data_IF_439389788621
#
_entry.id   IF_439389788621
#
_cell.length_a   1.000
_cell.length_b   1.000
_cell.length_c   1.000
_cell.angle_alpha   90.00
_cell.angle_beta   90.00
_cell.angle_gamma   90.00
#
_symmetry.space_group_name_H-M   'P 1'
#
loop_
_entity.id
_entity.type
_entity.pdbx_description
1 polymer ?
#
# COMPACT_ATOMS: atom_id res chain seq x y z
N UNK A 1 -17.88 -17.32 -9.78
CA UNK A 1 -17.01 -16.59 -10.04
C UNK A 1 -17.17 -15.53 -8.94
N UNK A 2 -16.35 -15.46 -8.32
CA UNK A 2 -15.68 -14.09 -7.27
C UNK A 2 -15.26 -12.87 -7.94
N UNK A 3 -16.37 -11.98 -7.70
CA UNK A 3 -16.06 -10.55 -8.16
C UNK A 3 -14.87 -9.60 -7.39
N UNK A 4 -13.74 -9.53 -7.89
CA UNK A 4 -12.87 -9.15 -7.74
C UNK A 4 -13.55 -7.54 -6.83
N UNK A 5 -12.93 -7.30 -5.59
CA UNK A 5 -13.65 -5.85 -4.51
C UNK A 5 -12.67 -4.81 -5.30
N UNK A 6 -12.63 -4.08 -6.65
CA UNK A 6 -12.26 -3.21 -7.26
C UNK A 6 -13.48 -2.65 -8.28
N UNK A 7 -13.45 -1.42 -8.46
CA UNK A 7 -14.33 -1.14 -9.54
C UNK A 7 -12.92 -0.62 -10.79
N UNK A 8 -13.75 -0.72 -12.00
CA UNK A 8 -12.69 -0.19 -12.91
C UNK A 8 -12.60 1.14 -13.08
N UNK A 9 -13.68 1.99 -12.78
CA UNK A 9 -13.62 3.51 -12.64
C UNK A 9 -12.62 4.10 -11.78
N UNK A 10 -12.18 3.23 -10.57
CA UNK A 10 -11.69 3.96 -9.43
C UNK A 10 -10.31 3.13 -10.44
N UNK A 11 -10.16 1.80 -10.77
CA UNK A 11 -8.47 1.68 -11.54
C UNK A 11 -8.22 2.91 -12.39
N UNK A 12 -9.17 3.40 -13.34
CA UNK A 12 -8.66 4.13 -13.99
C UNK A 12 -8.71 5.65 -13.96
N UNK A 13 -8.99 6.07 -13.11
CA UNK A 13 -9.17 6.96 -12.15
C UNK A 13 -7.31 7.32 -11.72
N UNK A 14 -6.79 6.42 -10.91
CA UNK A 14 -5.60 5.97 -10.31
C UNK A 14 -4.33 5.97 -11.77
N UNK A 15 -4.97 5.32 -12.50
CA UNK A 15 -4.27 5.27 -13.93
C UNK A 15 -3.80 6.35 -14.61
N UNK A 16 -4.39 7.37 -14.40
CA UNK A 16 -4.79 8.05 -14.76
C UNK A 16 -3.35 9.36 -14.51
N UNK A 17 -3.37 9.23 -13.48
CA UNK A 17 -2.93 9.86 -12.69
C UNK A 17 -0.84 9.26 -11.98
N UNK A 18 -0.26 8.12 -13.17
CA UNK A 18 0.19 7.07 -12.72
C UNK A 18 1.82 7.89 -12.85
N UNK A 19 1.52 8.93 -13.95
CA UNK A 19 3.42 9.63 -14.35
C UNK A 19 3.00 10.63 -13.35
N UNK A 20 2.32 11.21 -12.95
CA UNK A 20 2.21 12.53 -11.48
C UNK A 20 2.90 11.77 -9.97
N UNK A 21 2.71 10.58 -10.11
CA UNK A 21 2.86 10.35 -8.22
C UNK A 21 3.74 10.48 -8.04
N UNK A 22 5.16 11.00 -8.23
CA UNK A 22 6.17 11.61 -7.64
C UNK A 22 6.56 12.73 -7.77
N UNK A 23 5.57 13.44 -8.84
CA UNK A 23 5.50 14.96 -8.47
C UNK A 23 4.97 15.62 -7.67
N UNK A 24 5.88 15.90 -6.65
CA UNK A 24 5.72 16.61 -5.46
C UNK A 24 4.58 18.06 -5.56
N UNK A 25 4.96 19.05 -6.31
CA UNK A 25 4.02 20.19 -6.42
C UNK A 25 2.90 19.50 -7.68
N UNK A 26 2.69 18.89 -8.17
CA UNK A 26 1.60 18.45 -8.90
C UNK A 26 0.19 17.62 -7.96
N UNK A 27 -0.71 17.04 -8.57
CA UNK A 27 -2.00 16.91 -7.79
C UNK A 27 -2.22 15.78 -6.72
N UNK A 28 -0.92 15.29 -6.56
CA UNK A 28 -1.05 14.13 -5.51
C UNK A 28 0.05 14.91 -4.55
N UNK A 29 0.57 16.19 -4.52
CA UNK A 29 0.92 16.94 -3.00
C UNK A 29 0.92 16.65 -1.77
N UNK A 30 -0.48 16.12 -1.42
CA UNK A 30 -1.05 15.98 -0.09
C UNK A 30 -0.80 15.19 0.42
N UNK A 31 -0.17 13.71 -0.44
CA UNK A 31 0.14 12.48 -0.14
C UNK A 31 1.89 12.67 0.43
N UNK A 32 2.55 13.08 -0.29
CA UNK A 32 3.85 13.57 0.10
C UNK A 32 3.99 14.40 1.12
N UNK A 33 2.84 15.54 1.52
CA UNK A 33 2.98 16.58 2.58
C UNK A 33 3.09 15.23 4.02
N UNK A 34 1.42 14.02 3.50
CA UNK A 34 1.07 13.65 5.11
C UNK A 34 1.99 12.52 5.17
N UNK A 35 2.51 12.08 4.17
CA UNK A 35 3.69 10.84 4.38
C UNK A 35 4.53 10.91 5.48
N UNK A 36 4.88 11.87 5.89
CA UNK A 36 6.07 11.84 7.09
C UNK A 36 5.36 11.74 8.62
N UNK A 37 4.33 12.44 8.05
CA UNK A 37 3.37 12.10 9.58
C UNK A 37 2.95 10.70 10.10
N UNK A 38 2.53 9.73 9.01
CA UNK A 38 2.15 8.56 8.57
C UNK A 38 3.15 7.81 8.89
N UNK A 39 4.36 7.68 8.38
CA UNK A 39 5.34 7.40 8.90
C UNK A 39 6.11 7.10 10.64
N UNK A 40 6.19 8.42 10.73
CA UNK A 40 6.38 8.24 12.16
C UNK A 40 5.05 8.01 12.90
N UNK A 41 3.99 8.01 12.58
CA UNK A 41 3.05 7.40 13.36
C UNK A 41 2.98 5.58 13.81
N UNK A 42 3.18 5.56 12.51
CA UNK A 42 3.85 3.86 11.98
C UNK A 42 5.07 3.64 12.99
N UNK A 43 5.94 3.81 12.90
CA UNK A 43 7.11 4.18 13.82
C UNK A 43 6.93 4.22 15.17
N UNK A 44 5.99 5.05 15.61
CA UNK A 44 5.72 4.90 17.28
C UNK A 44 4.70 3.57 17.65
N UNK A 45 4.32 3.00 16.87
CA UNK A 45 3.58 1.75 17.39
C UNK A 45 4.31 0.43 17.26
N UNK A 46 5.28 0.38 15.87
CA UNK A 46 6.23 -0.60 15.83
C UNK A 46 7.70 -0.27 15.68
N UNK A 47 9.08 -1.04 15.73
CA UNK A 47 10.18 -1.13 15.11
C UNK A 47 10.47 -1.27 13.82
N UNK A 48 10.24 -0.38 13.01
CA UNK A 48 10.11 -0.75 11.46
C UNK A 48 11.32 -1.57 10.81
N UNK A 49 12.79 -1.28 11.74
CA UNK A 49 13.84 -2.24 11.37
C UNK A 49 13.71 -3.80 11.01
N UNK A 50 13.97 -4.19 10.01
CA UNK A 50 13.61 -5.57 9.49
C UNK A 50 12.50 -6.26 9.03
N UNK A 51 10.89 -5.48 10.45
CA UNK A 51 9.99 -6.18 10.02
C UNK A 51 9.39 -6.08 8.53
N UNK A 52 8.33 -7.17 8.18
CA UNK A 52 7.84 -7.43 7.14
C UNK A 52 6.62 -6.93 7.02
N UNK A 53 6.36 -5.76 6.22
CA UNK A 53 5.02 -4.73 5.82
C UNK A 53 5.11 -4.89 4.85
N UNK A 54 3.10 -4.91 4.68
CA UNK A 54 3.11 -4.87 3.35
C UNK A 54 1.59 -3.89 3.32
N UNK A 55 2.17 -3.08 2.38
CA UNK A 55 1.28 -1.56 1.88
C UNK A 55 0.18 -2.12 0.93
N UNK A 56 -0.93 -1.91 1.30
CA UNK A 56 -2.08 -2.56 0.66
C UNK A 56 -3.33 -0.94 0.43
N UNK A 57 -3.21 -1.12 -1.27
CA UNK A 57 -3.57 -0.10 -2.17
C UNK A 57 -2.76 1.10 -2.20
N UNK A 58 -1.31 0.53 -2.34
CA UNK A 58 0.09 0.90 -2.32
C UNK A 58 0.04 2.39 -3.53
N UNK A 59 -0.49 2.79 -4.24
CA UNK A 59 -0.23 3.23 -5.82
C UNK A 59 1.05 3.43 -6.39
N UNK A 60 1.50 4.44 -6.43
CA UNK A 60 2.61 4.95 -6.84
C UNK A 60 4.05 4.73 -6.01
N UNK A 61 3.49 4.18 -4.66
CA UNK A 61 4.95 3.59 -3.84
C UNK A 61 5.52 4.46 -2.51
N UNK A 62 4.78 6.02 -2.42
CA UNK A 62 5.11 6.78 -1.86
C UNK A 62 5.27 6.32 -0.11
N UNK A 63 3.98 5.55 0.64
CA UNK A 63 4.77 5.15 1.73
C UNK A 63 5.16 3.95 1.80
N UNK A 64 5.07 3.01 0.87
CA UNK A 64 6.12 2.08 0.39
C UNK A 64 7.39 2.19 0.81
N UNK A 65 8.10 3.02 -0.34
CA UNK A 65 9.55 3.42 -0.23
C UNK A 65 9.58 3.81 0.93
N UNK A 66 8.58 4.59 1.58
CA UNK A 66 9.45 5.33 2.95
C UNK A 66 9.29 4.28 4.37
N UNK A 67 8.69 3.43 3.60
CA UNK A 67 8.66 1.72 4.69
C UNK A 67 9.87 1.19 4.30
N UNK A 68 10.11 1.01 3.77
CA UNK A 68 11.77 0.46 2.80
C UNK A 68 12.53 1.46 3.38
N UNK A 69 12.82 2.56 2.81
CA UNK A 69 13.73 3.73 3.72
C UNK A 69 14.45 3.42 5.37
N UNK A 70 13.16 3.08 6.01
CA UNK A 70 13.29 2.83 7.44
C UNK A 70 13.46 1.46 7.83
N UNK A 71 13.76 1.14 6.70
CA UNK A 71 14.58 -0.75 6.96
C UNK A 71 13.36 -1.97 7.32
N UNK A 72 11.98 -2.03 6.58
CA UNK A 72 11.40 -2.87 6.57
C UNK A 72 11.52 -3.39 5.40
N UNK A 73 11.01 -4.89 5.23
CA UNK A 73 11.02 -5.85 4.29
C UNK A 73 10.03 -5.21 3.86
N UNK A 74 9.32 -4.23 2.59
CA UNK A 74 8.16 -3.74 2.19
C UNK A 74 7.81 -4.84 1.14
N UNK A 75 6.60 -4.96 1.03
CA UNK A 75 5.39 -5.59 -0.19
C UNK A 75 4.12 -4.21 -0.25
N UNK A 76 4.52 -4.13 -1.38
CA UNK A 76 3.17 -2.94 -2.21
C UNK A 76 2.57 -3.48 -3.29
N UNK A 77 1.36 -3.73 -2.92
CA UNK A 77 -0.01 -4.09 -3.45
C UNK A 77 -0.99 -2.96 -3.76
N UNK A 78 -1.60 -2.92 -5.28
CA UNK A 78 -2.36 -2.08 -6.10
C UNK A 78 -2.77 -2.94 -7.01
N UNK A 79 -4.19 -2.73 -7.52
CA UNK A 79 -4.87 -3.25 -8.84
C UNK A 79 -4.04 -2.28 -10.01
N UNK A 80 -4.10 -1.13 -9.65
CA UNK A 80 -3.24 -0.29 -11.26
C UNK A 80 -2.42 -0.30 -11.88
N UNK A 81 -2.26 -1.06 -12.71
CA UNK A 81 -1.19 -1.24 -13.18
C UNK A 81 0.07 -0.23 -13.59
N UNK A 82 -0.43 0.68 -13.82
CA UNK A 82 0.36 1.66 -14.44
C UNK A 82 1.41 2.41 -13.10
N UNK A 83 0.36 2.80 -11.95
CA UNK A 83 0.80 3.06 -10.66
C UNK A 83 1.36 1.72 -10.25
N UNK A 84 1.83 0.81 -10.19
CA UNK A 84 2.74 -0.43 -9.72
C UNK A 84 4.02 -0.05 -10.86
N UNK A 85 4.20 0.15 -11.64
CA UNK A 85 4.91 -0.04 -12.75
C UNK A 85 5.80 1.37 -12.53
N UNK A 86 5.06 2.32 -12.12
CA UNK A 86 6.08 3.16 -12.03
C UNK A 86 6.40 3.40 -10.37
N UNK A 87 5.74 2.44 -9.20
CA UNK A 87 6.43 2.64 -8.13
C UNK A 87 7.89 1.51 -8.23
N UNK A 88 7.33 0.39 -9.18
CA UNK A 88 8.72 -0.22 -9.29
C UNK A 88 9.86 0.64 -10.22
N UNK A 89 9.86 1.64 -11.12
CA UNK A 89 10.39 2.26 -11.34
C UNK A 89 11.48 3.32 -10.37
N UNK A 90 10.61 3.90 -10.14
CA UNK A 90 10.80 4.40 -8.39
C UNK A 90 12.27 4.05 -7.45
N UNK A 91 11.36 2.80 -7.47
CA UNK A 91 11.93 1.77 -6.33
C UNK A 91 13.61 1.86 -6.89
N UNK A 92 13.58 1.11 -8.57
CA UNK A 92 15.02 0.94 -9.01
C UNK A 92 15.67 1.89 -8.99
N UNK A 93 15.19 3.50 -9.42
CA UNK A 93 15.97 4.44 -9.51
C UNK A 93 16.68 4.85 -8.26
N UNK A 94 16.41 4.53 -7.11
CA UNK A 94 16.48 5.11 -5.47
C UNK A 94 17.19 3.90 -5.24
N UNK A 95 17.90 2.63 -5.46
CA UNK A 95 18.34 1.67 -5.00
C UNK A 95 17.84 0.96 -4.46
N UNK A 96 16.33 1.12 -4.06
CA UNK A 96 15.65 0.31 -3.44
C UNK A 96 14.75 -1.39 -3.62
N UNK A 97 15.08 -2.43 -2.40
CA UNK A 97 14.64 -3.33 -2.96
C UNK A 97 13.01 -3.32 -2.23
N UNK A 98 11.41 -3.64 -3.26
CA UNK A 98 10.24 -3.45 -2.43
C UNK A 98 9.82 -4.69 -3.79
N UNK A 99 8.45 -5.56 -2.84
CA UNK A 99 8.18 -6.38 -3.69
C UNK A 99 7.10 -5.75 -4.16
N UNK A 100 6.83 -5.13 -5.20
CA UNK A 100 5.46 -5.07 -6.01
C UNK A 100 4.94 -5.74 -6.93
N UNK A 101 3.12 -5.90 -6.37
CA UNK A 101 2.48 -6.95 -7.18
C UNK A 101 1.05 -6.41 -7.48
N UNK A 102 0.62 -6.79 -8.47
CA UNK A 102 -0.66 -5.98 -9.23
C UNK A 102 -1.62 -7.62 -8.73
N UNK A 103 -2.59 -6.91 -7.37
CA UNK A 103 -3.26 -7.68 -6.93
C UNK A 103 -4.08 -7.64 -5.90
N UNK A 104 -5.49 -8.19 -5.22
CA UNK A 104 -6.08 -7.29 -4.34
C UNK A 104 -5.44 -8.15 -2.69
N UNK A 105 -6.17 -7.41 -1.81
CA UNK A 105 -5.99 -7.98 -0.84
C UNK A 105 -6.51 -9.32 -0.35
N UNK A 106 -7.25 -9.35 -0.69
CA UNK A 106 -8.48 -11.08 -0.38
C UNK A 106 -7.20 -12.09 -1.54
N UNK A 107 -6.65 -11.32 -2.34
CA UNK A 107 -5.99 -12.59 -3.34
C UNK A 107 -4.16 -12.71 -2.66
N UNK A 108 -4.01 -11.41 -2.23
CA UNK A 108 -2.47 -11.89 -1.67
C UNK A 108 -3.28 -12.26 0.00
N UNK A 109 -4.03 -12.30 1.10
CA UNK A 109 -4.45 -12.81 1.75
C UNK A 109 -4.76 -14.75 1.53
N UNK A 110 -5.10 -14.83 0.56
CA UNK A 110 -5.34 -16.23 0.38
C UNK A 110 -4.17 -16.94 -0.16
N UNK A 111 -2.65 -16.36 -0.96
CA UNK A 111 -1.79 -16.42 -0.75
C UNK A 111 -0.60 -16.75 0.40
N UNK A 112 -0.63 -15.41 1.03
CA UNK A 112 0.67 -15.51 1.87
C UNK A 112 -0.32 -15.06 3.41
N UNK A 113 -0.97 -16.31 3.84
CA UNK A 113 -1.52 -16.08 5.30
C UNK A 113 -0.79 -15.66 6.39
N UNK A 114 -1.50 -15.19 7.74
CA UNK A 114 -0.31 -14.50 8.60
C UNK A 114 1.37 -14.51 8.29
N UNK A 115 1.54 -13.54 7.30
CA UNK A 115 3.01 -13.86 6.80
C UNK A 115 3.95 -12.38 7.09
N UNK A 116 2.92 -11.47 7.54
CA UNK A 116 3.38 -9.88 7.48
C UNK A 116 3.36 -9.86 9.36
N UNK A 117 4.31 -8.88 9.62
CA UNK A 117 4.79 -8.22 10.87
C UNK A 117 3.74 -7.39 11.30
N UNK A 118 3.02 -6.17 9.78
CA UNK A 118 2.42 -5.30 10.04
C UNK A 118 1.75 -5.10 8.81
N UNK A 119 0.43 -4.79 8.58
CA UNK A 119 -0.33 -3.78 6.96
C UNK A 119 -0.15 -2.77 7.20
N UNK A 120 -0.37 -2.26 6.40
CA UNK A 120 -0.90 -0.87 6.15
C UNK A 120 -1.61 -0.69 4.84
N UNK A 121 -3.26 -0.01 5.36
CA UNK A 121 -3.93 0.63 4.00
C UNK A 121 -4.49 1.71 4.73
N UNK A 122 -3.67 2.46 3.40
CA UNK A 122 -3.94 3.92 3.51
C UNK A 122 -4.96 5.12 2.92
N UNK A 123 -6.36 5.46 3.04
CA UNK A 123 -7.10 6.33 2.33
C UNK A 123 -7.39 5.27 0.99
N UNK A 124 -7.81 3.67 1.34
CA UNK A 124 -8.49 2.75 0.77
C UNK A 124 -9.62 2.19 0.28
N UNK A 125 -10.39 2.12 1.50
CA UNK A 125 -11.63 1.71 1.96
C UNK A 125 -12.77 2.64 1.50
N UNK A 126 -12.47 3.52 1.04
CA UNK A 126 -13.11 4.52 0.53
C UNK A 126 -14.07 4.52 -0.69
N UNK A 127 -12.48 3.28 -1.67
CA UNK A 127 -12.25 2.84 -2.90
C UNK A 127 -12.78 1.49 -3.26
N UNK A 128 -13.61 0.86 -2.81
CA UNK A 128 -13.46 -0.51 -2.81
C UNK A 128 -14.87 -0.78 -2.53
N UNK A 129 -15.53 -1.44 -3.37
CA UNK A 129 -16.93 -1.84 -2.90
C UNK A 129 -17.83 -2.63 -1.83
N UNK A 130 -16.64 -3.58 -1.03
CA UNK A 130 -16.74 -4.07 0.13
C UNK A 130 -15.31 -4.16 1.00
N UNK A 131 -15.68 -2.46 2.18
CA UNK A 131 -14.61 -2.37 3.08
C UNK A 131 -14.26 -3.50 4.20
N UNK A 132 -15.48 -4.11 4.32
CA UNK A 132 -15.32 -5.10 5.09
C UNK A 132 -13.94 -6.17 4.59
N UNK A 133 -14.40 -7.00 3.40
CA UNK A 133 -13.82 -7.91 2.91
C UNK A 133 -12.01 -7.21 2.45
N UNK A 134 -12.11 -6.28 2.67
CA UNK A 134 -10.22 -5.70 3.01
C UNK A 134 -9.86 -5.93 4.16
N UNK A 135 -10.43 -5.40 5.11
CA UNK A 135 -10.47 -5.52 6.88
C UNK A 135 -9.96 -6.87 7.26
N UNK A 136 -11.06 -7.63 6.43
CA UNK A 136 -10.78 -9.02 6.67
C UNK A 136 -9.41 -9.63 6.43
N UNK A 137 -8.80 -9.62 5.04
CA UNK A 137 -7.90 -9.68 3.97
C UNK A 137 -6.92 -9.68 4.78
N UNK A 138 -6.57 -7.88 5.45
CA UNK A 138 -5.91 -7.39 6.21
C UNK A 138 -5.46 -7.99 7.37
N UNK A 139 -6.92 -8.84 8.38
CA UNK A 139 -6.13 -9.19 9.29
C UNK A 139 -5.72 -10.85 9.29
N UNK A 140 -6.28 -11.23 8.05
CA UNK A 140 -5.83 -12.51 7.49
C UNK A 140 -3.95 -12.50 7.29
N UNK A 141 -3.81 -11.38 6.61
CA UNK A 141 -2.57 -11.35 6.03
C UNK A 141 -1.29 -10.90 7.28
N UNK A 142 -1.83 -9.78 8.41
CA UNK A 142 -0.52 -9.96 9.79
C UNK A 142 -1.05 -11.50 10.55
N UNK A 143 0.39 -11.34 11.06
CA UNK A 143 0.86 -12.63 12.11
C UNK A 143 0.18 -12.05 13.35
N UNK A 144 -0.57 -12.88 14.20
CA UNK A 144 -0.95 -13.18 15.52
C UNK A 144 0.30 -11.75 16.26
N UNK A 145 -0.31 -11.19 16.84
CA UNK A 145 0.33 -9.74 17.70
C UNK A 145 0.66 -8.75 17.24
N UNK A 146 0.65 -8.95 15.81
CA UNK A 146 0.91 -7.46 14.53
C UNK A 146 0.08 -6.39 14.47
N UNK A 147 0.41 -5.28 13.90
CA UNK A 147 -0.34 -3.92 14.05
C UNK A 147 -1.21 -4.11 12.57
N UNK A 148 -2.09 -3.58 12.53
CA UNK A 148 -3.32 -3.21 11.11
C UNK A 148 -2.86 -1.84 11.19
N UNK A 149 -2.78 -0.85 9.69
CA UNK A 149 -3.10 0.69 10.22
C UNK A 149 -4.04 0.71 9.04
N UNK A 150 -4.97 1.64 9.55
CA UNK A 150 -5.67 2.41 8.24
C UNK A 150 -5.88 3.14 8.59
N UNK A 151 -6.30 4.17 7.37
CA UNK A 151 -6.44 5.48 7.50
C UNK A 151 -8.17 5.99 6.43
N UNK A 152 -8.61 6.93 6.34
CA UNK A 152 -9.72 6.86 5.29
C UNK A 152 -10.00 8.21 5.74
N UNK A 153 -10.46 9.09 4.43
CA UNK A 153 -11.33 10.20 4.27
C UNK A 153 -12.55 10.58 4.86
N UNK A 154 -13.20 11.35 5.68
CA UNK A 154 -14.48 11.84 5.49
C UNK A 154 -14.98 12.27 4.51
#
# INVERSE_FOLDING_TARGET
>A
MSTTNVTASEIDKFSQHASQWWDELGPLKTLHQVNPVRLAWIDGHIDLQSQKIADIGCGGGILTEALANAGAQATGVDMAADSIEVARMHAIENNLVIDYQITTAEQLAAAAPASFDAITCMEMLEHVPDPASVIKSCAALVKPGGYVFFSTLN
#
